data_IF_851389321230
#
_entry.id   IF_851389321230
#
_cell.length_a   1.000
_cell.length_b   1.000
_cell.length_c   1.000
_cell.angle_alpha   90.00
_cell.angle_beta   90.00
_cell.angle_gamma   90.00
#
_symmetry.space_group_name_H-M   'P 1'
#
loop_
_entity.id
_entity.type
_entity.pdbx_description
1 polymer ?
#
# COMPACT_ATOMS: atom_id res chain seq x y z
N UNK A 1 -34.99 31.61 17.39
CA UNK A 1 -34.28 30.66 16.83
C UNK A 1 -33.18 30.56 17.48
N UNK A 2 -32.09 30.42 18.54
CA UNK A 2 -31.80 29.66 18.84
C UNK A 2 -31.99 27.66 19.01
N UNK A 3 -33.35 27.57 19.21
CA UNK A 3 -33.42 26.00 19.13
C UNK A 3 -33.37 25.17 18.04
N UNK A 4 -33.57 26.37 16.61
CA UNK A 4 -32.94 25.72 15.20
C UNK A 4 -31.16 25.44 15.25
N UNK A 5 -30.58 26.07 15.79
CA UNK A 5 -29.05 26.12 15.80
C UNK A 5 -29.13 24.62 16.74
N UNK A 6 -29.64 24.25 17.91
CA UNK A 6 -29.37 23.53 18.48
C UNK A 6 -29.58 22.13 17.29
N UNK A 7 -30.57 21.96 17.16
CA UNK A 7 -30.88 21.06 15.96
C UNK A 7 -30.23 20.94 14.84
N UNK A 8 -29.48 21.75 13.93
CA UNK A 8 -28.52 21.73 13.25
C UNK A 8 -27.02 21.17 13.63
N UNK A 9 -26.71 21.83 14.80
CA UNK A 9 -25.47 21.20 15.61
C UNK A 9 -25.54 19.76 15.67
N UNK A 10 -27.13 19.43 16.57
CA UNK A 10 -27.26 18.02 16.78
C UNK A 10 -26.89 16.98 15.26
N UNK A 11 -27.50 17.66 14.01
CA UNK A 11 -27.59 16.94 13.06
C UNK A 11 -26.59 16.83 12.05
N UNK A 12 -25.31 18.02 12.68
CA UNK A 12 -23.79 17.86 12.05
C UNK A 12 -23.20 16.83 12.77
N UNK A 13 -23.32 16.19 13.85
CA UNK A 13 -23.11 15.01 14.77
C UNK A 13 -22.59 13.51 14.95
N UNK A 14 -24.09 13.45 13.77
CA UNK A 14 -23.82 12.10 12.92
C UNK A 14 -23.20 12.13 11.72
N UNK A 15 -22.58 12.65 11.29
CA UNK A 15 -21.97 11.99 10.31
C UNK A 15 -20.30 12.18 10.34
N UNK A 16 -20.51 11.01 11.23
CA UNK A 16 -18.99 10.41 11.89
C UNK A 16 -18.30 9.18 10.65
N UNK A 17 -18.95 9.74 9.18
CA UNK A 17 -18.37 8.84 8.86
C UNK A 17 -16.84 8.03 8.88
N UNK A 18 -16.37 6.97 9.19
CA UNK A 18 -15.40 5.94 8.75
C UNK A 18 -14.81 5.41 7.94
N UNK A 19 -14.11 6.65 7.49
CA UNK A 19 -13.50 6.34 6.37
C UNK A 19 -12.59 4.95 6.06
N UNK A 20 -13.37 4.02 4.82
CA UNK A 20 -12.67 2.84 4.81
C UNK A 20 -12.07 2.98 3.12
N UNK A 21 -10.92 2.03 2.71
CA UNK A 21 -10.29 2.01 1.73
C UNK A 21 -10.12 0.92 1.72
N UNK A 22 -10.03 0.51 0.17
CA UNK A 22 -10.04 -1.07 -0.32
C UNK A 22 -8.37 -1.43 -0.35
N UNK A 23 -8.01 -2.53 0.24
CA UNK A 23 -6.22 -3.06 0.01
C UNK A 23 -6.48 -4.31 -0.33
N UNK A 24 -5.48 -4.85 -0.75
CA UNK A 24 -5.16 -6.40 -0.67
C UNK A 24 -4.34 -6.91 0.32
N UNK A 25 -4.46 -8.14 0.90
CA UNK A 25 -4.32 -8.63 1.96
C UNK A 25 -3.13 -9.21 1.22
N UNK A 26 -1.50 -9.33 2.22
CA UNK A 26 -0.46 -10.31 1.85
C UNK A 26 -0.28 -11.04 2.27
N UNK A 27 -1.48 -11.34 3.78
CA UNK A 27 -1.15 -12.37 4.88
C UNK A 27 -2.57 -12.80 5.04
N UNK A 28 -2.78 -14.52 5.71
CA UNK A 28 -3.38 -14.73 5.94
C UNK A 28 -4.36 -13.83 7.35
N UNK A 29 -5.53 -13.39 7.59
CA UNK A 29 -5.87 -12.21 8.61
C UNK A 29 -6.97 -12.57 9.25
N UNK A 30 -6.12 -12.98 10.88
CA UNK A 30 -7.70 -13.16 11.85
C UNK A 30 -8.74 -11.84 11.97
N UNK A 31 -9.58 -12.09 12.28
CA UNK A 31 -10.85 -11.04 12.66
C UNK A 31 -11.31 -11.73 14.00
N UNK A 32 -11.14 -10.21 14.84
CA UNK A 32 -11.83 -10.53 16.34
C UNK A 32 -13.07 -9.27 16.07
N UNK A 33 -13.76 -10.08 17.25
CA UNK A 33 -15.11 -8.91 17.38
C UNK A 33 -14.87 -7.68 18.31
N UNK A 34 -13.61 -7.96 18.90
CA UNK A 34 -13.08 -6.65 19.64
C UNK A 34 -11.78 -6.68 19.74
N UNK A 35 -11.42 -5.42 19.85
CA UNK A 35 -9.72 -4.59 19.86
C UNK A 35 -8.98 -5.83 21.15
N UNK A 36 -9.70 -5.80 21.93
CA UNK A 36 -9.03 -6.77 22.85
C UNK A 36 -9.37 -8.17 23.72
N UNK A 37 -10.66 -8.69 22.90
CA UNK A 37 -10.83 -10.38 22.68
C UNK A 37 -10.23 -11.15 21.98
N UNK A 38 -9.14 -12.03 22.34
CA UNK A 38 -9.26 -13.47 21.98
C UNK A 38 -9.99 -14.49 20.76
N UNK A 39 -11.05 -13.75 20.87
CA UNK A 39 -12.39 -14.42 20.17
C UNK A 39 -11.98 -14.31 18.33
N UNK A 40 -11.33 -15.15 17.59
CA UNK A 40 -11.49 -15.24 16.04
C UNK A 40 -12.76 -15.53 16.01
N UNK A 41 -13.41 -14.64 15.10
CA UNK A 41 -14.71 -14.37 13.94
C UNK A 41 -14.53 -14.99 13.12
N UNK A 42 -13.16 -14.86 12.26
CA UNK A 42 -12.80 -15.31 10.97
C UNK A 42 -11.34 -15.51 10.82
N UNK A 43 -11.33 -16.54 9.63
CA UNK A 43 -9.83 -16.13 8.64
C UNK A 43 -9.84 -15.40 7.69
N UNK A 44 -9.37 -14.48 7.17
CA UNK A 44 -9.39 -14.19 5.88
C UNK A 44 -7.77 -14.42 5.24
N UNK A 45 -8.28 -15.42 3.98
CA UNK A 45 -7.09 -15.87 3.56
C UNK A 45 -6.08 -14.39 2.52
N UNK A 46 -5.09 -15.00 2.43
CA UNK A 46 -4.10 -13.95 1.49
C UNK A 46 -4.75 -13.41 0.50
N UNK A 47 -4.10 -12.68 -0.32
CA UNK A 47 -4.77 -12.44 -1.76
C UNK A 47 -5.75 -11.87 -1.58
N UNK A 48 -6.69 -11.21 -0.35
CA UNK A 48 -8.30 -11.20 -0.37
C UNK A 48 -7.99 -9.93 -0.35
N UNK A 49 -9.27 -9.16 -1.40
CA UNK A 49 -9.64 -7.72 -1.15
C UNK A 49 -10.41 -7.20 0.03
N UNK A 50 -10.38 -6.26 0.36
CA UNK A 50 -10.85 -5.87 2.01
C UNK A 50 -11.09 -4.47 2.05
N UNK A 51 -11.71 -4.36 3.00
CA UNK A 51 -12.24 -2.37 3.48
C UNK A 51 -11.01 -2.27 4.83
N UNK A 52 -10.55 -1.26 4.57
CA UNK A 52 -9.84 -1.04 6.02
C UNK A 52 -10.33 0.17 6.53
N UNK A 53 -10.36 0.85 7.61
CA UNK A 53 -10.66 1.98 8.05
C UNK A 53 -9.54 2.69 8.12
N UNK A 54 -9.55 3.88 7.69
CA UNK A 54 -8.79 4.86 7.31
C UNK A 54 -8.19 5.33 9.54
N UNK A 55 -9.15 5.20 10.14
CA UNK A 55 -9.10 5.49 11.71
C UNK A 55 -7.78 4.82 12.43
N UNK A 56 -6.87 5.71 12.61
CA UNK A 56 -5.95 5.50 13.74
C UNK A 56 -6.42 5.11 15.50
N UNK A 57 -6.14 3.26 15.23
CA UNK A 57 -6.52 3.40 16.88
C UNK A 57 -5.86 3.07 17.32
N UNK A 58 -5.32 2.49 19.49
CA UNK A 58 -4.42 2.97 20.28
C UNK A 58 -3.99 1.40 20.14
N UNK A 59 -3.92 0.32 19.54
CA UNK A 59 -3.32 -0.88 19.95
C UNK A 59 -3.01 -1.57 18.79
N UNK A 60 -2.46 -1.10 17.57
CA UNK A 60 -2.17 -1.58 16.50
C UNK A 60 -3.48 -2.30 15.42
N UNK A 61 -4.83 -2.63 16.37
CA UNK A 61 -5.75 -3.27 15.26
C UNK A 61 -6.17 -1.98 14.45
N UNK A 62 -6.90 -2.40 13.11
CA UNK A 62 -7.65 -1.53 12.14
C UNK A 62 -8.60 -2.25 12.10
N UNK A 63 -9.70 -1.29 12.00
CA UNK A 63 -11.21 -2.53 11.36
C UNK A 63 -11.35 -2.86 9.86
N UNK A 64 -11.56 -4.11 9.74
CA UNK A 64 -11.75 -4.60 8.24
C UNK A 64 -12.96 -4.73 8.17
N UNK A 65 -13.54 -4.64 7.00
CA UNK A 65 -14.76 -4.94 6.45
C UNK A 65 -14.21 -6.13 5.30
N UNK A 66 -15.18 -7.15 5.03
CA UNK A 66 -14.96 -8.48 4.40
C UNK A 66 -16.09 -9.29 4.21
N UNK A 67 -16.84 -9.13 2.60
CA UNK A 67 -18.60 -9.28 2.78
C UNK A 67 -18.76 -9.54 4.01
N UNK A 68 -19.90 -10.51 4.77
CA UNK A 68 -20.38 -10.38 5.99
C UNK A 68 -19.44 -9.98 7.22
N UNK A 69 -18.34 -10.31 6.90
CA UNK A 69 -17.59 -10.03 8.30
C UNK A 69 -17.10 -8.95 8.45
N UNK A 70 -17.12 -8.35 9.70
CA UNK A 70 -16.71 -6.86 10.52
C UNK A 70 -16.14 -7.55 11.75
N UNK A 71 -15.14 -6.79 11.53
CA UNK A 71 -14.34 -6.67 12.91
C UNK A 71 -12.89 -6.30 12.80
N UNK A 72 -12.19 -6.95 13.85
CA UNK A 72 -11.01 -6.47 14.01
C UNK A 72 -9.65 -6.72 13.96
N UNK A 73 -8.44 -6.24 12.72
CA UNK A 73 -7.25 -7.43 12.74
C UNK A 73 -6.29 -6.56 13.42
N UNK A 74 -5.81 -7.55 14.19
CA UNK A 74 -4.71 -6.81 14.56
C UNK A 74 -2.74 -7.02 13.74
N UNK A 75 -2.52 -5.79 13.68
CA UNK A 75 -1.40 -5.50 12.84
C UNK A 75 -1.67 -5.97 11.20
N UNK A 76 -2.59 -5.72 10.64
CA UNK A 76 -2.78 -6.59 8.88
C UNK A 76 -2.14 -6.05 8.43
N UNK A 77 -1.22 -7.25 7.62
CA UNK A 77 -0.39 -6.97 6.29
C UNK A 77 -1.04 -6.55 4.97
N UNK A 78 -1.13 -5.53 4.38
CA UNK A 78 -1.62 -5.18 3.01
C UNK A 78 -0.88 -4.16 2.06
N UNK A 79 -1.46 -4.64 0.99
CA UNK A 79 -0.64 -3.39 -0.31
C UNK A 79 -1.77 -2.30 -0.30
N UNK A 80 -1.72 -0.92 -0.95
CA UNK A 80 -2.89 -0.24 -1.37
C UNK A 80 -2.96 -0.32 -2.34
N UNK A 81 -4.36 0.03 -3.04
CA UNK A 81 -4.75 -0.27 -4.40
C UNK A 81 -4.03 0.40 -5.22
N UNK A 82 -2.95 1.58 -4.73
CA UNK A 82 -1.96 2.92 -5.18
C UNK A 82 -0.67 2.15 -5.73
N UNK A 83 -0.25 1.31 -4.69
CA UNK A 83 0.72 0.23 -5.02
C UNK A 83 0.41 -0.63 -5.91
N UNK A 84 -0.73 -1.35 -5.66
CA UNK A 84 -1.29 -2.42 -6.74
C UNK A 84 -1.41 -1.86 -8.53
N UNK A 85 -2.08 -1.02 -8.41
CA UNK A 85 -1.66 0.10 -9.95
C UNK A 85 -0.76 0.66 -10.03
N UNK A 86 0.73 0.29 -9.78
CA UNK A 86 1.43 0.58 -10.04
C UNK A 86 1.24 1.05 -11.32
N UNK A 87 0.54 2.03 -12.34
CA UNK A 87 1.00 2.69 -13.46
C UNK A 87 1.80 2.78 -13.70
N UNK A 88 2.72 2.98 -14.73
CA UNK A 88 3.96 3.03 -15.50
C UNK A 88 4.08 4.76 -15.54
N UNK A 89 4.26 5.25 -14.63
CA UNK A 89 4.25 6.84 -14.35
C UNK A 89 5.90 7.14 -14.85
N UNK A 90 5.63 7.28 -16.29
CA UNK A 90 6.52 8.68 -17.42
C UNK A 90 6.73 9.12 -16.05
N UNK A 91 7.91 9.53 -15.63
CA UNK A 91 8.18 10.90 -14.68
C UNK A 91 8.79 12.01 -16.03
N UNK A 92 7.45 12.45 -16.19
CA UNK A 92 8.39 13.85 -16.93
C UNK A 92 8.30 14.77 -16.00
N UNK A 93 9.49 14.93 -15.24
CA UNK A 93 9.88 15.64 -14.42
C UNK A 93 10.43 17.21 -15.08
N UNK A 94 9.67 18.14 -14.91
CA UNK A 94 10.17 19.40 -14.72
C UNK A 94 11.49 19.79 -13.97
N UNK A 95 12.58 20.47 -14.30
CA UNK A 95 13.65 20.32 -13.60
C UNK A 95 13.16 21.91 -12.51
N UNK A 96 13.65 21.68 -10.69
CA UNK A 96 13.82 22.92 -10.55
C UNK A 96 15.37 22.36 -10.38
N UNK A 97 15.84 23.81 -10.81
CA UNK A 97 17.89 23.32 -10.37
C UNK A 97 17.74 23.34 -9.22
N UNK A 98 18.55 22.59 -8.28
CA UNK A 98 19.21 22.57 -7.12
C UNK A 98 20.69 21.54 -7.33
N UNK A 99 21.84 22.50 -7.86
CA UNK A 99 23.03 22.03 -7.54
C UNK A 99 23.84 21.87 -6.76
N UNK A 100 24.46 20.74 -6.12
CA UNK A 100 25.50 19.60 -5.60
C UNK A 100 25.88 18.30 -6.15
N UNK A 101 27.32 18.55 -5.89
CA UNK A 101 28.50 18.17 -6.70
C UNK A 101 28.42 16.56 -7.41
N UNK A 102 28.45 16.61 -8.19
CA UNK A 102 28.63 15.34 -8.40
C UNK A 102 29.69 14.06 -8.30
N UNK A 103 29.31 12.90 -7.59
CA UNK A 103 29.95 11.45 -7.66
C UNK A 103 29.55 11.07 -8.47
N UNK A 104 30.32 10.69 -9.99
CA UNK A 104 30.25 9.72 -10.92
C UNK A 104 29.69 8.25 -10.94
N UNK A 105 28.92 7.59 -10.05
CA UNK A 105 29.49 6.01 -9.61
C UNK A 105 28.50 5.81 -10.89
N UNK A 106 28.79 4.73 -11.89
CA UNK A 106 28.45 4.65 -13.67
C UNK A 106 26.93 3.60 -12.64
N UNK A 107 25.85 3.83 -13.19
CA UNK A 107 24.61 2.73 -12.51
C UNK A 107 24.95 1.42 -12.81
N UNK A 108 23.75 0.89 -12.32
CA UNK A 108 23.76 -0.85 -12.83
C UNK A 108 22.63 -0.87 -13.96
N UNK A 109 23.45 -1.43 -15.32
CA UNK A 109 22.70 -1.91 -16.71
C UNK A 109 22.34 -3.41 -16.39
N UNK A 110 21.33 -3.66 -16.75
CA UNK A 110 20.22 -5.18 -16.75
C UNK A 110 20.93 -5.40 -18.21
N UNK A 111 21.69 -6.77 -18.44
CA UNK A 111 21.88 -7.10 -19.79
C UNK A 111 20.63 -8.53 -20.48
N UNK A 112 20.14 -8.51 -21.07
CA UNK A 112 19.38 -9.43 -21.17
C UNK A 112 19.86 -10.60 -21.95
N UNK A 113 19.50 -11.90 -21.69
CA UNK A 113 20.21 -13.48 -22.19
C UNK A 113 20.16 -13.19 -23.77
N UNK A 114 21.31 -13.79 -24.45
CA UNK A 114 21.45 -13.54 -25.74
C UNK A 114 22.78 -14.82 -26.27
N UNK A 115 22.25 -15.62 -27.26
CA UNK A 115 23.21 -16.59 -28.01
C UNK A 115 24.63 -15.88 -28.44
N UNK A 116 25.73 -16.29 -28.33
CA UNK A 116 27.11 -15.66 -28.90
C UNK A 116 26.81 -16.53 -30.48
N UNK A 117 27.34 -16.14 -31.39
CA UNK A 117 28.04 -16.59 -32.67
C UNK A 117 28.65 -17.71 -32.73
N UNK A 118 29.25 -18.38 -31.74
CA UNK A 118 29.79 -19.94 -31.48
C UNK A 118 28.63 -20.83 -30.80
N UNK A 119 27.39 -20.17 -30.78
CA UNK A 119 26.40 -21.21 -30.12
C UNK A 119 25.92 -21.12 -28.47
N UNK A 120 26.95 -20.52 -27.73
CA UNK A 120 27.07 -20.42 -26.32
C UNK A 120 25.85 -19.56 -26.06
N UNK A 121 25.03 -20.08 -24.87
CA UNK A 121 24.09 -19.54 -24.45
C UNK A 121 24.66 -18.43 -23.51
N UNK A 122 24.16 -17.09 -23.17
CA UNK A 122 24.72 -16.25 -22.18
C UNK A 122 23.31 -15.71 -21.20
N UNK A 123 23.55 -15.73 -19.91
CA UNK A 123 22.27 -16.13 -19.19
C UNK A 123 21.96 -14.30 -19.00
N UNK A 124 20.74 -13.52 -18.95
CA UNK A 124 20.82 -12.50 -17.97
C UNK A 124 21.47 -12.15 -17.01
N UNK A 125 22.28 -11.33 -17.12
CA UNK A 125 22.64 -10.66 -15.53
C UNK A 125 22.72 -8.72 -15.30
N UNK A 126 22.79 -8.41 -14.39
CA UNK A 126 23.71 -6.94 -13.95
C UNK A 126 24.86 -6.81 -14.06
N UNK A 127 25.31 -5.55 -14.27
CA UNK A 127 27.13 -5.72 -14.26
C UNK A 127 26.39 -3.68 -14.26
N UNK A 128 27.80 -2.95 -14.13
CA UNK A 128 28.08 -2.39 -13.49
C UNK A 128 28.15 -1.47 -15.03
N UNK A 129 27.67 -0.16 -15.21
CA UNK A 129 27.78 0.98 -16.54
C UNK A 129 29.40 0.99 -16.50
N UNK A 130 29.72 1.01 -18.02
CA UNK A 130 30.84 1.66 -18.51
C UNK A 130 31.15 3.07 -17.71
N UNK A 131 32.12 3.31 -17.39
CA UNK A 131 32.78 5.08 -16.77
C UNK A 131 33.19 5.65 -18.03
N UNK A 132 32.36 6.82 -18.17
CA UNK A 132 32.81 7.88 -19.31
C UNK A 132 34.67 8.49 -18.97
N UNK A 133 35.34 7.89 -20.50
CA UNK A 133 36.48 9.10 -19.70
C UNK A 133 36.41 10.06 -20.18
#
# INVERSE_FOLDING_TARGET
MKKITFFLILLLSVVSCTNYYTVLLTEDTNIYGNSNNENIVTTIPKDTQVYVSNKANRKNYKKIKWGNYYGWAYNPSYTSYSSYTSAKSYNTSTPSYNYTPSKISGGAVHVKGYTRKDGTYVTPHTRSSPRRK
#
